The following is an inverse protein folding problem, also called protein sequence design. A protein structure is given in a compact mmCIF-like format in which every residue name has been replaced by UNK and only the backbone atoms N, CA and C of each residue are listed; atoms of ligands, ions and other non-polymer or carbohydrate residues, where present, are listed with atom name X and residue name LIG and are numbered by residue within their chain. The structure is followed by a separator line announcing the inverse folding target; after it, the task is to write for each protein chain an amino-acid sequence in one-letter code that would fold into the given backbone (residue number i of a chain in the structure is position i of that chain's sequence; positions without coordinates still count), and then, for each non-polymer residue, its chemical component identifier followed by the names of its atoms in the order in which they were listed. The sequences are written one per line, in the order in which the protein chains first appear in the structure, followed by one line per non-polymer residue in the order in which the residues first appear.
data_IF_141142392706
#
_entry.id   IF_141142392706
#
_cell.length_a   1.000
_cell.length_b   1.000
_cell.length_c   1.000
_cell.angle_alpha   90.00
_cell.angle_beta   90.00
_cell.angle_gamma   90.00
#
_symmetry.space_group_name_H-M   'P 1'
#
loop_
_entity.id
_entity.type
_entity.pdbx_description
1 polymer ?
#
# COMPACT_ATOMS: atom_id res chain seq x y z
N UNK A 1 -17.11 -15.19 36.48
CA UNK A 1 -17.24 -15.68 35.83
C UNK A 1 -17.52 -14.86 34.58
N UNK A 2 -18.05 -13.42 34.63
CA UNK A 2 -18.18 -12.44 33.65
C UNK A 2 -17.25 -11.87 33.06
N UNK A 3 -16.20 -11.54 33.98
CA UNK A 3 -14.86 -10.61 33.44
C UNK A 3 -13.79 -11.81 32.61
N UNK A 4 -13.96 -12.79 32.51
CA UNK A 4 -13.28 -13.91 31.82
C UNK A 4 -14.05 -13.71 30.26
N UNK A 5 -15.48 -13.91 30.58
CA UNK A 5 -15.58 -13.54 28.79
C UNK A 5 -15.40 -12.56 28.08
N UNK A 6 -15.60 -11.28 28.60
CA UNK A 6 -14.86 -9.74 27.92
C UNK A 6 -13.19 -10.01 27.93
N UNK A 7 -12.15 -10.37 28.40
CA UNK A 7 -11.13 -10.96 28.03
C UNK A 7 -11.24 -11.43 26.81
N UNK A 8 -11.50 -12.56 26.70
CA UNK A 8 -12.07 -13.56 25.10
C UNK A 8 -12.65 -13.00 24.32
N UNK A 9 -13.44 -11.76 24.28
CA UNK A 9 -13.90 -11.32 23.74
C UNK A 9 -12.96 -10.09 22.63
N UNK A 10 -12.69 -9.93 23.79
CA UNK A 10 -11.30 -8.41 22.83
C UNK A 10 -10.37 -8.91 22.47
N UNK A 11 -9.59 -10.08 22.96
CA UNK A 11 -8.65 -10.58 21.95
C UNK A 11 -9.23 -11.66 20.75
N UNK A 12 -10.48 -11.93 20.70
CA UNK A 12 -11.19 -12.24 19.61
C UNK A 12 -11.08 -11.59 18.58
N UNK A 13 -11.06 -10.13 18.76
CA UNK A 13 -10.59 -9.41 17.56
C UNK A 13 -9.71 -8.99 17.01
N UNK A 14 -8.63 -9.76 17.12
CA UNK A 14 -7.32 -8.88 17.11
C UNK A 14 -6.75 -9.81 16.37
N UNK A 15 -7.62 -10.55 14.95
CA UNK A 15 -7.45 -11.17 14.08
C UNK A 15 -8.00 -11.08 13.05
N UNK A 16 -7.97 -9.81 12.43
CA UNK A 16 -8.05 -9.37 10.88
C UNK A 16 -6.64 -9.71 10.42
N UNK A 17 -6.75 -11.06 9.35
CA UNK A 17 -6.02 -11.47 8.38
C UNK A 17 -5.41 -10.67 7.36
N UNK A 18 -4.99 -9.67 7.52
CA UNK A 18 -4.09 -9.27 5.99
C UNK A 18 -4.04 -9.89 5.00
N UNK A 19 -5.27 -10.00 4.12
CA UNK A 19 -4.99 -10.65 3.03
C UNK A 19 -4.26 -9.89 1.88
N UNK A 20 -3.31 -8.81 2.19
CA UNK A 20 -2.61 -7.85 1.53
C UNK A 20 -1.52 -9.04 0.47
N UNK A 21 -1.65 -8.63 -0.64
CA UNK A 21 -1.11 -9.61 -2.09
C UNK A 21 0.26 -8.32 -2.30
N UNK A 22 -0.21 -7.24 -1.81
CA UNK A 22 1.72 -6.20 -2.20
C UNK A 22 1.84 -5.18 -0.74
N UNK A 23 3.22 -5.19 -0.40
CA UNK A 23 3.82 -4.00 0.21
C UNK A 23 4.75 -2.81 -0.54
N UNK A 24 4.49 -1.89 0.51
CA UNK A 24 5.89 -1.05 -0.06
C UNK A 24 7.45 -1.44 0.73
N UNK A 25 8.35 -1.64 0.16
CA UNK A 25 9.53 -2.16 0.42
C UNK A 25 10.69 -0.75 0.85
N UNK A 26 10.17 0.03 -0.19
CA UNK A 26 10.32 1.60 -0.25
C UNK A 26 9.72 2.63 -0.24
N UNK A 27 9.69 3.69 0.03
CA UNK A 27 10.63 4.07 1.12
C UNK A 27 10.13 3.55 2.56
N UNK A 28 10.96 3.25 3.40
CA UNK A 28 10.39 2.63 4.80
C UNK A 28 9.67 3.53 5.43
N UNK A 29 8.59 3.23 6.67
CA UNK A 29 8.00 3.75 6.87
C UNK A 29 8.52 4.91 8.03
N UNK A 30 7.93 6.46 7.56
CA UNK A 30 8.38 7.71 8.30
C UNK A 30 9.69 8.08 8.06
N UNK A 31 10.21 7.76 6.60
CA UNK A 31 11.07 8.36 5.92
C UNK A 31 10.88 9.74 5.86
N UNK A 32 12.07 10.79 6.07
CA UNK A 32 11.97 11.98 5.50
C UNK A 32 11.83 12.19 3.89
N UNK A 33 11.40 12.81 3.36
CA UNK A 33 11.48 13.14 1.97
C UNK A 33 11.19 14.75 1.68
N UNK A 34 11.59 15.97 0.37
CA UNK A 34 11.46 16.85 0.54
C UNK A 34 10.32 16.65 -1.03
N UNK A 35 9.38 18.33 -0.49
CA UNK A 35 8.75 18.68 -1.31
C UNK A 35 9.44 18.96 -2.92
N UNK A 36 8.95 18.40 -4.29
CA UNK A 36 9.89 18.77 -5.74
C UNK A 36 10.54 17.47 -5.68
N UNK A 37 11.23 17.50 -4.83
CA UNK A 37 11.93 15.64 -4.91
C UNK A 37 11.39 14.65 -5.43
N UNK A 38 12.06 13.91 -6.29
CA UNK A 38 11.81 12.23 -6.86
C UNK A 38 12.49 11.52 -5.88
N UNK A 39 11.22 10.33 -5.24
CA UNK A 39 11.57 9.01 -4.93
C UNK A 39 11.50 8.12 -5.59
N UNK A 40 11.86 7.09 -4.84
CA UNK A 40 12.07 5.56 -5.69
C UNK A 40 10.69 4.86 -4.52
N UNK A 41 9.29 4.58 -5.36
CA UNK A 41 8.93 3.62 -4.37
C UNK A 41 8.76 1.83 -5.05
N UNK A 42 9.13 1.42 -4.37
CA UNK A 42 9.66 -0.12 -4.48
C UNK A 42 8.48 -1.36 -3.88
N UNK A 43 7.38 -1.62 -4.70
CA UNK A 43 6.17 -2.15 -4.06
C UNK A 43 6.48 -3.75 -4.73
N UNK A 44 6.64 -4.56 -3.47
CA UNK A 44 6.60 -5.85 -3.58
C UNK A 44 5.47 -6.62 -3.87
N UNK A 45 5.20 -7.76 -4.88
CA UNK A 45 3.83 -8.68 -4.86
C UNK A 45 4.19 -9.62 -3.98
N UNK A 46 3.84 -10.10 -2.91
CA UNK A 46 3.74 -11.26 -2.30
C UNK A 46 3.18 -12.37 -3.03
N UNK A 47 3.87 -13.39 -2.90
CA UNK A 47 3.06 -14.83 -3.12
C UNK A 47 2.07 -14.92 -2.89
N UNK A 48 0.98 -15.63 -3.77
CA UNK A 48 -0.47 -15.44 -2.82
C UNK A 48 -0.88 -17.18 -3.85
N UNK A 49 -1.40 -17.76 -2.84
CA UNK A 49 -1.69 -19.33 -3.35
C UNK A 49 -2.99 -18.87 -4.72
N UNK A 50 -3.63 -18.12 -4.73
CA UNK A 50 -4.69 -18.30 -5.88
C UNK A 50 -3.64 -17.38 -6.87
N UNK A 51 -4.52 -17.45 -8.47
CA UNK A 51 -4.44 -16.52 -9.78
C UNK A 51 -4.18 -15.06 -9.20
N UNK A 52 -3.53 -14.44 -9.88
CA UNK A 52 -3.42 -13.57 -9.52
C UNK A 52 -3.26 -12.38 -10.62
N UNK A 53 -4.71 -11.61 -11.57
CA UNK A 53 -4.40 -11.36 -12.88
C UNK A 53 -4.26 -9.66 -12.69
N UNK A 54 -3.36 -8.77 -12.91
CA UNK A 54 -2.57 -7.76 -12.37
C UNK A 54 -3.32 -6.47 -13.61
N UNK A 55 -4.53 -5.92 -12.78
CA UNK A 55 -5.17 -5.18 -13.72
C UNK A 55 -4.51 -3.66 -13.94
N UNK A 56 -4.47 -3.35 -12.39
CA UNK A 56 -3.68 -1.76 -12.17
C UNK A 56 -3.27 -1.57 -10.85
N UNK A 57 -2.45 0.02 -10.99
CA UNK A 57 -1.47 0.34 -9.88
C UNK A 57 -1.96 1.69 -9.62
N UNK A 58 -2.35 2.02 -8.75
CA UNK A 58 -2.15 3.40 -8.19
C UNK A 58 -0.93 3.93 -7.41
N UNK A 59 -0.50 5.07 -6.82
CA UNK A 59 0.38 5.44 -6.40
C UNK A 59 -0.02 6.96 -5.65
N UNK A 60 -0.52 7.05 -4.47
CA UNK A 60 -1.12 8.31 -4.21
C UNK A 60 -0.38 9.15 -2.86
N UNK A 61 -0.49 10.61 -2.59
CA UNK A 61 -0.13 11.07 -1.10
C UNK A 61 -1.28 11.99 -1.46
N UNK A 62 -1.42 11.73 0.28
CA UNK A 62 -2.44 12.43 0.89
C UNK A 62 -2.54 12.34 2.72
N UNK A 63 -3.35 13.18 3.28
CA UNK A 63 -3.24 13.04 4.40
C UNK A 63 -3.26 11.68 5.23
N UNK A 64 -2.67 11.46 6.73
CA UNK A 64 -2.63 10.46 7.13
C UNK A 64 -4.31 9.89 7.42
N UNK A 65 -4.39 8.39 7.63
CA UNK A 65 -5.38 7.87 8.04
C UNK A 65 -6.73 8.03 6.81
N UNK A 66 -6.45 7.99 5.79
CA UNK A 66 -7.11 8.34 4.48
C UNK A 66 -7.59 6.90 4.22
N UNK A 67 -8.66 6.23 4.67
CA UNK A 67 -8.96 4.88 4.26
C UNK A 67 -10.63 4.74 4.12
N UNK A 68 -10.74 4.23 2.67
CA UNK A 68 -10.12 3.50 1.42
C UNK A 68 -9.55 4.94 0.90
N UNK A 69 -8.90 5.88 0.46
CA UNK A 69 -8.57 6.41 -0.04
C UNK A 69 -6.71 6.86 -0.50
N UNK A 70 -6.60 6.82 -2.13
CA UNK A 70 -5.39 7.14 -2.02
C UNK A 70 -4.37 8.06 -1.80
N UNK A 71 -4.96 9.21 -1.33
CA UNK A 71 -5.03 11.02 -1.36
C UNK A 71 -5.50 11.92 -2.19
N UNK A 72 -5.14 12.78 -1.93
CA UNK A 72 -5.80 14.24 -3.09
C UNK A 72 -4.47 14.13 -4.37
N UNK A 73 -3.31 13.64 -4.44
CA UNK A 73 -2.42 14.38 -5.10
C UNK A 73 -2.30 12.58 -6.01
N UNK A 74 -2.62 11.91 -7.49
CA UNK A 74 -1.89 10.57 -7.67
C UNK A 74 -1.01 11.39 -8.42
N UNK A 75 0.34 10.38 -7.82
CA UNK A 75 1.69 10.42 -8.28
C UNK A 75 1.84 9.37 -9.20
N UNK A 76 1.15 7.94 -9.26
CA UNK A 76 1.38 7.32 -10.68
C UNK A 76 -0.02 6.59 -10.65
N UNK A 77 0.13 6.34 -12.15
CA UNK A 77 -1.19 5.67 -12.34
C UNK A 77 -1.54 4.76 -13.88
N UNK A 78 -1.15 3.39 -13.62
CA UNK A 78 -0.73 2.68 -14.75
C UNK A 78 -0.30 0.97 -14.48
N UNK A 79 0.19 0.36 -15.22
CA UNK A 79 0.08 -0.78 -15.12
C UNK A 79 0.90 -1.01 -13.85
N UNK A 80 0.68 -2.67 -13.72
CA UNK A 80 2.25 -3.38 -12.60
C UNK A 80 1.78 -4.54 -13.42
N UNK A 81 3.63 -4.60 -13.52
CA UNK A 81 4.49 -5.89 -13.68
C UNK A 81 5.97 -6.11 -12.74
N UNK A 82 5.50 -6.65 -12.02
CA UNK A 82 6.49 -6.89 -10.76
C UNK A 82 7.54 -8.10 -11.40
N UNK A 83 8.65 -8.14 -11.43
CA UNK A 83 9.39 -8.96 -12.06
C UNK A 83 10.22 -9.43 -10.98
N UNK A 84 10.53 -10.63 -11.16
CA UNK A 84 11.11 -11.34 -10.25
C UNK A 84 12.50 -11.03 -10.23
N UNK A 85 13.25 -10.56 -8.77
CA UNK A 85 14.52 -10.43 -8.55
C UNK A 85 14.57 -10.81 -6.68
N UNK A 86 16.01 -11.69 -7.05
CA UNK A 86 16.19 -12.22 -5.68
C UNK A 86 14.91 -12.90 -4.92
N UNK A 87 14.32 -14.11 -5.66
CA UNK A 87 12.83 -14.63 -4.98
C UNK A 87 11.65 -13.46 -4.68
N UNK A 88 11.81 -12.65 -5.27
CA UNK A 88 11.15 -11.49 -4.87
C UNK A 88 10.18 -10.85 -6.30
N UNK A 89 9.41 -11.09 -6.37
CA UNK A 89 8.68 -10.30 -7.13
C UNK A 89 8.56 -8.81 -6.94
N UNK A 90 9.21 -7.99 -7.93
CA UNK A 90 8.98 -6.34 -7.55
C UNK A 90 8.98 -5.64 -8.60
N UNK A 91 8.64 -3.97 -8.00
CA UNK A 91 8.82 -3.17 -9.68
C UNK A 91 8.93 -2.15 -8.79
N UNK A 92 9.61 -0.82 -9.35
CA UNK A 92 9.95 0.56 -8.73
C UNK A 92 9.64 1.60 -9.71
N UNK A 93 9.10 2.08 -8.70
CA UNK A 93 8.41 3.47 -9.58
C UNK A 93 8.74 4.87 -8.94
N UNK A 94 9.47 5.59 -10.13
CA UNK A 94 9.96 7.13 -9.67
C UNK A 94 9.33 7.69 -9.84
N UNK A 95 8.24 8.13 -8.40
CA UNK A 95 7.66 9.53 -8.21
C UNK A 95 7.92 10.97 -7.99
N UNK A 96 7.70 11.95 -8.29
CA UNK A 96 7.42 12.81 -7.85
C UNK A 96 6.82 13.94 -6.42
N UNK A 97 7.29 13.90 -5.08
CA UNK A 97 6.64 14.72 -4.27
C UNK A 97 5.89 16.13 -4.96
N UNK A 98 4.63 16.41 -5.02
CA UNK A 98 4.53 17.43 -5.48
C UNK A 98 5.21 18.50 -4.60
N UNK A 99 5.56 19.94 -5.41
CA UNK A 99 6.13 20.72 -4.78
C UNK A 99 5.00 21.70 -3.45
N UNK A 100 3.56 21.51 -4.38
CA UNK A 100 2.34 21.72 -3.55
C UNK A 100 2.03 20.44 -1.92
N UNK A 101 2.85 20.17 -2.01
CA UNK A 101 2.61 18.89 -0.43
C UNK A 101 2.61 19.96 0.48
N UNK A 102 1.43 19.32 1.21
CA UNK A 102 1.91 20.49 2.89
C UNK A 102 2.96 19.58 3.68
N UNK A 103 3.60 20.12 4.55
CA UNK A 103 4.85 20.02 5.32
C UNK A 103 4.17 19.05 6.57
N UNK A 104 4.83 18.11 6.69
CA UNK A 104 4.08 17.13 7.73
C UNK A 104 4.71 16.00 7.57
N UNK A 105 3.80 15.08 8.64
CA UNK A 105 3.34 13.69 8.09
C UNK A 105 2.23 13.44 6.99
N UNK A 106 2.02 13.00 6.47
CA UNK A 106 1.82 12.51 5.09
C UNK A 106 1.53 10.97 4.39
N UNK A 107 0.86 10.46 3.68
CA UNK A 107 0.32 8.98 3.80
C UNK A 107 0.97 8.66 2.37
N UNK A 108 1.87 7.83 2.07
CA UNK A 108 1.79 7.50 0.59
C UNK A 108 0.93 6.28 0.75
N UNK A 109 0.25 6.12 0.08
CA UNK A 109 -0.95 5.28 -0.45
C UNK A 109 -0.75 4.35 -2.24
N UNK A 110 -0.72 2.85 -1.81
CA UNK A 110 -0.64 2.31 -3.39
C UNK A 110 -2.06 1.39 -3.27
N UNK A 111 -3.18 1.60 -4.32
CA UNK A 111 -4.15 1.13 -4.29
C UNK A 111 -3.17 0.03 -5.67
N UNK A 112 -3.93 -1.08 -5.56
CA UNK A 112 -3.73 -1.86 -6.18
C UNK A 112 -4.96 -2.97 -7.00
N UNK A 113 -4.73 -3.40 -8.18
CA UNK A 113 -6.30 -3.64 -9.01
C UNK A 113 -6.30 -4.77 -9.19
N UNK A 114 -7.22 -5.81 -9.33
CA UNK A 114 -6.49 -7.26 -9.40
C UNK A 114 -7.80 -8.09 -9.83
N UNK A 115 -7.64 -9.34 -11.03
CA UNK A 115 -8.83 -10.09 -10.78
C UNK A 115 -8.23 -11.37 -10.53
N UNK A 116 -8.55 -12.14 -9.01
CA UNK A 116 -8.33 -12.95 -7.86
C UNK A 116 -9.14 -14.63 -8.33
N UNK A 117 -8.21 -15.64 -8.30
CA UNK A 117 -9.17 -16.81 -8.42
C UNK A 117 -9.52 -17.15 -9.93
N UNK A 118 -9.90 -18.58 -10.07
CA UNK A 118 -10.53 -19.28 -11.19
C UNK A 118 -11.45 -18.26 -12.06
N UNK A 119 -11.89 -17.79 -11.08
CA UNK A 119 -13.63 -16.93 -11.92
C UNK A 119 -13.17 -15.79 -11.77
N UNK A 120 -11.89 -14.84 -11.78
CA UNK A 120 -11.76 -13.76 -12.04
C UNK A 120 -11.95 -12.63 -11.33
N UNK A 121 -12.42 -12.61 -9.70
CA UNK A 121 -13.28 -12.16 -8.90
C UNK A 121 -12.24 -11.22 -8.64
N UNK A 122 -13.12 -9.49 -8.76
CA UNK A 122 -12.34 -8.17 -8.83
C UNK A 122 -12.08 -7.85 -7.34
N UNK A 123 -11.21 -7.20 -7.18
CA UNK A 123 -9.86 -7.26 -5.91
C UNK A 123 -9.69 -5.77 -6.17
N UNK A 124 -9.84 -5.04 -4.88
CA UNK A 124 -9.21 -3.97 -4.39
C UNK A 124 -8.15 -4.28 -3.42
N UNK A 125 -7.13 -3.71 -2.90
CA UNK A 125 -6.50 -3.65 -1.57
C UNK A 125 -5.79 -2.24 -1.66
N UNK A 126 -5.63 -1.38 -0.79
CA UNK A 126 -4.69 -0.21 -0.05
C UNK A 126 -3.67 -0.83 0.60
N UNK A 127 -2.39 -0.13 0.61
CA UNK A 127 -1.42 -0.29 1.08
C UNK A 127 -0.97 0.63 1.46
N UNK A 128 -0.34 1.34 2.73
CA UNK A 128 0.55 2.68 2.65
C UNK A 128 1.49 2.70 3.92
N UNK A 129 2.47 3.69 3.99
CA UNK A 129 3.10 4.07 4.51
C UNK A 129 3.33 5.73 4.70
N UNK A 130 4.30 5.99 5.98
CA UNK A 130 3.76 7.59 6.53
C UNK A 130 5.17 8.07 5.75
N UNK A 131 4.95 8.96 5.56
CA UNK A 131 6.36 10.12 5.01
C UNK A 131 6.17 10.96 5.91
N UNK A 132 7.80 11.76 6.25
CA UNK A 132 8.03 12.89 6.53
C UNK A 132 8.05 13.79 5.52
N UNK A 133 7.36 14.60 5.33
CA UNK A 133 7.54 15.91 3.97
C UNK A 133 8.44 17.01 4.75
N UNK A 134 9.26 17.61 4.27
CA UNK A 134 9.80 18.80 4.53
C UNK A 134 10.20 19.40 3.52
#
# INVERSE_FOLDING_TARGET
MKFFASFALSAALATTAFAQTISIRAPADGTTVQAGSSITVEVIQHIFIENLEEVALAIGLGAPNLAPAIGGNILYNGPFNPQQQNGVFLQNFTVAIPETASTGLMSLNVAHFTLRGSINTPSIETVNVTLNVV
#
